data_IF_101903214905
#
_entry.id   IF_101903214905
#
_cell.length_a   1.000
_cell.length_b   1.000
_cell.length_c   1.000
_cell.angle_alpha   90.00
_cell.angle_beta   90.00
_cell.angle_gamma   90.00
#
_symmetry.space_group_name_H-M   'P 1'
#
loop_
_entity.id
_entity.type
_entity.pdbx_description
1 polymer ?
#
# COMPACT_ATOMS: atom_id res chain seq x y z
N UNK A 1 13.60 -31.97 -33.33
CA UNK A 1 14.35 -31.19 -32.27
C UNK A 1 14.95 -29.94 -31.99
N UNK A 2 14.79 -29.28 -31.02
CA UNK A 2 15.33 -28.23 -30.36
C UNK A 2 15.67 -26.93 -31.00
N UNK A 3 15.43 -25.51 -30.52
CA UNK A 3 15.76 -25.47 -28.87
C UNK A 3 14.66 -23.96 -28.61
N UNK A 4 14.13 -23.89 -27.71
CA UNK A 4 13.54 -23.05 -27.03
C UNK A 4 14.07 -22.13 -26.75
N UNK A 5 14.38 -21.00 -27.33
CA UNK A 5 15.03 -19.54 -26.55
C UNK A 5 14.19 -18.77 -25.77
N UNK A 6 14.24 -19.64 -24.26
CA UNK A 6 13.45 -19.09 -23.03
C UNK A 6 14.09 -17.53 -23.39
N UNK A 7 13.66 -16.37 -23.44
CA UNK A 7 14.07 -15.45 -23.33
C UNK A 7 14.14 -14.89 -21.76
N UNK A 8 15.18 -14.90 -20.89
CA UNK A 8 14.98 -14.74 -19.77
C UNK A 8 15.16 -13.16 -19.64
N UNK A 9 14.27 -12.38 -19.27
CA UNK A 9 14.07 -11.08 -19.21
C UNK A 9 15.33 -10.65 -17.91
N UNK A 10 16.21 -10.74 -18.48
CA UNK A 10 17.43 -10.19 -17.54
C UNK A 10 16.79 -8.55 -17.22
N UNK A 11 16.11 -8.27 -16.09
CA UNK A 11 15.45 -7.30 -15.43
C UNK A 11 16.98 -6.21 -15.01
N UNK A 12 17.16 -5.14 -15.78
CA UNK A 12 18.23 -4.35 -15.48
C UNK A 12 17.90 -3.88 -14.59
N UNK A 13 18.64 -4.10 -13.29
CA UNK A 13 17.84 -3.01 -12.04
C UNK A 13 18.65 -1.84 -12.70
N UNK A 14 17.56 -0.32 -12.82
CA UNK A 14 18.27 0.78 -13.27
C UNK A 14 19.19 1.18 -11.81
N UNK A 15 20.41 1.54 -12.13
CA UNK A 15 21.77 2.10 -11.18
C UNK A 15 21.17 3.24 -11.21
N UNK A 16 20.90 3.64 -9.85
CA UNK A 16 20.63 4.66 -9.37
C UNK A 16 21.38 5.08 -8.99
N UNK A 17 21.94 6.69 -8.25
CA UNK A 17 22.98 6.73 -7.41
C UNK A 17 22.47 8.06 -6.56
N UNK A 18 23.31 8.37 -5.55
CA UNK A 18 23.18 9.17 -4.33
C UNK A 18 24.21 10.10 -3.65
N UNK A 19 23.80 11.45 -4.20
CA UNK A 19 25.27 12.24 -3.27
C UNK A 19 25.24 12.36 -1.96
N UNK A 20 25.82 11.81 -1.17
CA UNK A 20 26.04 11.92 0.28
C UNK A 20 25.61 13.43 0.89
N UNK A 21 24.64 13.75 1.55
CA UNK A 21 24.94 15.10 2.57
C UNK A 21 25.41 14.96 3.44
N UNK A 22 25.31 16.54 4.32
CA UNK A 22 25.93 16.71 5.32
C UNK A 22 25.14 16.15 6.27
N UNK A 23 25.81 15.02 7.43
CA UNK A 23 24.68 14.13 7.96
C UNK A 23 23.97 12.89 8.23
N UNK A 24 24.39 12.36 6.48
CA UNK A 24 24.25 11.58 6.38
C UNK A 24 24.82 10.11 7.16
N UNK A 25 24.65 8.57 6.94
CA UNK A 25 25.11 7.66 7.19
C UNK A 25 24.84 6.40 6.60
N UNK A 26 25.78 5.72 6.22
CA UNK A 26 25.29 4.33 5.16
C UNK A 26 24.03 3.55 5.81
N UNK A 27 24.04 3.82 6.99
CA UNK A 27 22.90 2.77 7.42
C UNK A 27 21.00 4.00 7.07
N UNK A 28 21.59 5.37 7.38
CA UNK A 28 19.90 5.69 6.79
C UNK A 28 19.65 6.03 5.46
N UNK A 29 21.20 6.33 4.47
CA UNK A 29 21.36 5.46 3.05
C UNK A 29 20.65 4.40 2.25
N UNK A 30 21.08 3.38 3.22
CA UNK A 30 20.45 1.95 2.54
C UNK A 30 19.40 1.34 3.30
N UNK A 31 19.39 2.16 4.28
CA UNK A 31 17.62 1.96 5.17
C UNK A 31 16.32 2.54 4.04
N UNK A 32 17.03 3.77 3.70
CA UNK A 32 16.12 4.71 2.70
C UNK A 32 15.71 4.18 1.58
N UNK A 33 16.70 3.51 0.96
CA UNK A 33 16.85 2.50 -0.38
C UNK A 33 16.31 0.94 -0.33
N UNK A 34 15.72 0.81 0.91
CA UNK A 34 15.67 -1.05 1.29
C UNK A 34 17.21 -1.69 1.04
N UNK A 35 18.33 -1.31 1.00
CA UNK A 35 19.38 -1.91 0.91
C UNK A 35 19.88 -2.62 2.45
N UNK A 36 20.39 -3.08 2.71
CA UNK A 36 21.65 -3.42 3.89
C UNK A 36 22.75 -2.25 3.38
N UNK A 37 23.38 -2.18 4.62
CA UNK A 37 24.77 -1.33 4.89
C UNK A 37 25.95 -2.47 4.41
N UNK A 38 26.04 -3.38 4.69
CA UNK A 38 26.75 -4.36 3.72
C UNK A 38 26.41 -4.32 2.07
N UNK A 39 25.40 -4.79 1.57
CA UNK A 39 24.77 -4.33 0.15
C UNK A 39 25.56 -3.37 -0.81
N UNK A 40 25.20 -2.01 0.08
CA UNK A 40 25.66 -0.62 -0.16
C UNK A 40 27.30 -0.49 -0.04
N UNK A 41 27.66 -0.99 0.98
CA UNK A 41 29.00 -0.84 0.62
C UNK A 41 30.07 -1.67 -0.27
N UNK A 42 29.54 -3.00 -0.58
CA UNK A 42 29.95 -4.42 -1.37
C UNK A 42 29.63 -3.15 -3.07
N UNK A 43 28.43 -2.99 -3.20
CA UNK A 43 28.39 -2.04 -4.47
C UNK A 43 29.41 -1.04 -4.85
N UNK A 44 29.80 -0.34 -3.67
CA UNK A 44 30.47 0.57 -3.74
C UNK A 44 32.15 1.10 -3.47
N UNK A 45 32.04 -0.53 -3.38
CA UNK A 45 33.93 -1.05 -3.13
C UNK A 45 34.62 -0.17 -1.38
N UNK A 46 33.02 0.03 -0.81
CA UNK A 46 33.85 0.56 0.33
C UNK A 46 34.04 -0.59 2.16
N UNK A 47 34.93 -0.62 2.33
CA UNK A 47 35.59 -1.11 3.49
C UNK A 47 35.36 -0.49 4.55
N UNK A 48 35.07 0.38 4.86
CA UNK A 48 34.38 1.33 5.97
C UNK A 48 33.41 1.78 6.30
N UNK A 49 32.82 2.47 7.40
CA UNK A 49 31.22 3.40 6.85
C UNK A 49 31.15 4.52 7.24
N UNK A 50 32.65 4.88 6.72
CA UNK A 50 32.82 6.73 6.87
C UNK A 50 32.73 6.80 5.35
N UNK A 51 31.76 8.10 5.26
CA UNK A 51 31.55 8.86 4.11
C UNK A 51 31.78 9.84 4.10
N UNK A 52 31.73 10.68 3.23
CA UNK A 52 31.69 12.02 3.60
C UNK A 52 30.48 13.00 2.16
N UNK A 53 30.29 14.31 2.84
CA UNK A 53 29.52 14.94 1.82
C UNK A 53 29.94 15.02 0.71
N UNK A 54 29.22 15.03 -0.79
CA UNK A 54 29.59 15.33 -2.13
C UNK A 54 29.67 13.93 -2.70
N UNK A 55 30.47 12.82 -1.90
CA UNK A 55 30.51 10.83 -2.04
C UNK A 55 28.70 11.20 -2.81
N UNK A 56 29.37 10.05 -3.88
CA UNK A 56 28.27 9.81 -5.45
C UNK A 56 28.42 8.51 -4.40
N UNK A 57 27.33 7.85 -4.71
CA UNK A 57 27.02 6.06 -3.79
C UNK A 57 26.02 5.56 -4.98
N UNK A 58 26.67 4.76 -5.87
CA UNK A 58 25.83 3.63 -6.08
C UNK A 58 24.76 2.69 -5.58
N UNK A 59 23.39 2.63 -5.73
CA UNK A 59 22.19 2.02 -5.24
C UNK A 59 22.07 0.99 -6.51
N UNK A 60 21.50 0.01 -6.12
CA UNK A 60 21.05 -0.89 -6.22
C UNK A 60 19.13 -0.06 -6.87
N UNK A 61 18.53 -0.66 -8.17
CA UNK A 61 17.62 -0.11 -7.95
C UNK A 61 16.22 -0.69 -7.13
N UNK A 62 16.39 -1.02 -6.42
CA UNK A 62 14.84 -2.22 -5.49
C UNK A 62 14.71 0.11 -5.16
N UNK A 63 13.23 0.10 -5.84
CA UNK A 63 12.51 1.09 -5.92
C UNK A 63 12.20 1.26 -4.12
N UNK A 64 12.43 2.11 -3.48
CA UNK A 64 12.77 2.85 -2.06
C UNK A 64 11.64 1.77 -1.63
N UNK A 65 11.95 0.51 -1.21
CA UNK A 65 11.30 -0.49 -0.72
C UNK A 65 9.53 0.07 -0.27
N UNK A 66 8.89 0.44 -1.53
CA UNK A 66 7.95 0.40 -2.13
C UNK A 66 6.90 0.43 -0.94
N UNK A 67 6.64 1.57 0.00
CA UNK A 67 6.09 1.51 1.13
C UNK A 67 5.17 0.52 1.21
N UNK A 68 5.35 -0.48 1.68
CA UNK A 68 4.68 -1.94 1.51
C UNK A 68 2.92 -1.15 1.44
N UNK A 69 2.22 -1.26 0.41
CA UNK A 69 1.37 -0.31 0.19
C UNK A 69 0.14 -1.15 0.56
N UNK A 70 -0.19 -1.25 1.61
CA UNK A 70 -1.45 -2.34 2.51
C UNK A 70 -2.45 -2.98 1.05
N UNK A 71 -2.51 -4.16 0.82
CA UNK A 71 -3.14 -4.41 -0.22
C UNK A 71 -3.43 -5.40 0.74
N UNK A 72 -5.06 -6.16 0.58
CA UNK A 72 -5.78 -7.26 0.72
C UNK A 72 -6.78 -7.53 -0.40
N UNK A 73 -7.26 -8.90 -0.43
CA UNK A 73 -7.89 -9.13 -1.02
C UNK A 73 -8.88 -10.07 -0.39
N UNK A 74 -10.11 -9.93 -0.69
CA UNK A 74 -11.10 -10.56 0.41
C UNK A 74 -12.89 -10.10 0.18
N UNK A 75 -13.62 -10.60 0.98
CA UNK A 75 -14.70 -10.11 0.88
C UNK A 75 -15.36 -9.04 1.30
N UNK A 76 -16.11 -7.63 0.74
CA UNK A 76 -16.43 -7.07 1.03
C UNK A 76 -18.12 -7.32 1.14
N UNK A 77 -18.77 -6.38 2.28
CA UNK A 77 -19.94 -6.28 2.15
C UNK A 77 -20.35 -4.76 2.74
N UNK A 78 -21.73 -4.38 2.75
CA UNK A 78 -21.69 -2.84 2.96
C UNK A 78 -22.87 -2.88 4.66
N UNK A 79 -22.76 -1.77 4.84
CA UNK A 79 -23.90 -1.96 6.23
C UNK A 79 -25.28 -1.34 5.80
N UNK A 80 -25.78 -2.74 5.95
CA UNK A 80 -27.27 -2.77 6.39
C UNK A 80 -28.14 -2.03 6.30
N UNK A 81 -29.27 -1.87 5.81
CA UNK A 81 -30.56 -0.69 6.54
C UNK A 81 -30.74 -0.45 8.01
N UNK A 82 -30.36 0.62 8.74
CA UNK A 82 -31.20 1.21 10.18
C UNK A 82 -29.78 1.31 11.03
N UNK A 83 -28.60 1.52 10.45
CA UNK A 83 -26.98 2.14 10.88
C UNK A 83 -27.15 3.44 10.81
N UNK A 84 -27.83 4.22 9.57
CA UNK A 84 -27.58 5.79 9.06
C UNK A 84 -27.71 6.32 10.58
N UNK A 85 -26.74 7.44 10.75
CA UNK A 85 -26.95 8.34 12.16
C UNK A 85 -26.31 7.56 13.06
N UNK A 86 -25.95 6.70 14.01
CA UNK A 86 -25.62 5.92 14.34
C UNK A 86 -23.93 6.09 14.56
N UNK A 87 -23.60 6.23 16.02
CA UNK A 87 -22.08 6.25 16.04
C UNK A 87 -21.36 5.58 15.79
N UNK A 88 -20.19 5.47 14.65
CA UNK A 88 -19.03 4.63 14.81
C UNK A 88 -17.55 4.34 15.30
N UNK A 89 -16.79 3.96 15.10
CA UNK A 89 -15.96 3.29 16.32
C UNK A 89 -14.99 5.02 16.25
N UNK A 90 -14.97 6.07 15.01
CA UNK A 90 -14.49 7.12 15.10
C UNK A 90 -14.81 8.13 15.70
N UNK A 91 -16.27 7.58 16.58
CA UNK A 91 -16.98 8.91 17.17
C UNK A 91 -17.79 9.49 16.20
N UNK A 92 -17.60 9.59 14.77
CA UNK A 92 -18.58 10.44 13.87
C UNK A 92 -19.85 9.76 13.87
N UNK A 93 -20.86 9.98 13.23
CA UNK A 93 -22.14 9.35 12.87
C UNK A 93 -21.90 9.17 11.57
N UNK A 94 -22.32 7.83 11.10
CA UNK A 94 -22.43 6.72 10.25
C UNK A 94 -23.51 7.50 9.04
N UNK A 95 -22.98 7.97 7.73
CA UNK A 95 -23.75 8.92 7.20
C UNK A 95 -23.78 7.52 5.33
N UNK A 96 -24.44 6.92 5.13
CA UNK A 96 -24.52 5.88 4.51
C UNK A 96 -24.33 6.08 2.88
N UNK A 97 -24.75 7.49 2.65
CA UNK A 97 -24.28 8.47 1.65
C UNK A 97 -22.70 8.82 1.07
N UNK A 98 -22.12 8.90 2.35
CA UNK A 98 -20.74 9.10 2.31
C UNK A 98 -19.90 7.84 1.83
N UNK A 99 -18.30 8.62 1.18
CA UNK A 99 -17.57 7.48 0.76
C UNK A 99 -17.06 6.93 2.17
N UNK A 100 -17.37 6.34 2.99
CA UNK A 100 -16.44 5.62 4.27
C UNK A 100 -16.49 4.34 4.02
N UNK A 101 -16.02 3.53 4.83
CA UNK A 101 -15.87 2.40 5.20
C UNK A 101 -15.35 1.97 6.95
N UNK A 102 -15.72 0.60 7.39
CA UNK A 102 -15.13 -0.36 8.42
C UNK A 102 -13.75 -1.20 7.76
N UNK A 103 -13.03 -1.01 8.45
CA UNK A 103 -11.98 -1.84 8.82
C UNK A 103 -11.38 -2.40 10.01
N UNK A 104 -11.12 -4.01 10.24
CA UNK A 104 -10.54 -4.34 11.36
C UNK A 104 -9.45 -3.77 11.97
N UNK A 105 -8.37 -2.94 11.44
CA UNK A 105 -7.26 -2.49 11.76
C UNK A 105 -6.68 -1.45 11.27
N UNK A 106 -7.11 -0.97 10.34
CA UNK A 106 -7.05 0.55 9.43
C UNK A 106 -7.15 1.47 9.91
N UNK A 107 -5.65 2.49 10.48
CA UNK A 107 -5.87 3.58 11.35
C UNK A 107 -6.72 4.31 10.72
N UNK A 108 -7.71 5.17 11.46
CA UNK A 108 -9.00 5.89 11.28
C UNK A 108 -8.95 6.67 10.13
N UNK A 109 -8.73 7.94 9.28
CA UNK A 109 -8.80 8.67 8.44
C UNK A 109 -7.96 8.29 6.73
N UNK A 110 -7.45 6.79 7.15
CA UNK A 110 -6.79 6.15 6.41
C UNK A 110 -7.88 6.48 4.57
N UNK A 111 -7.04 6.46 3.89
CA UNK A 111 -7.99 6.54 2.91
C UNK A 111 -7.62 4.99 1.66
N UNK A 112 -8.84 4.39 1.47
CA UNK A 112 -8.32 3.08 0.62
C UNK A 112 -9.28 3.16 -0.79
N UNK A 113 -8.53 2.72 -1.79
CA UNK A 113 -8.95 2.37 -3.08
C UNK A 113 -9.79 1.43 -2.90
N UNK A 114 -11.25 0.42 -3.19
CA UNK A 114 -11.39 -0.35 -3.43
C UNK A 114 -12.13 -0.76 -4.50
N UNK A 115 -11.73 -2.29 -5.14
CA UNK A 115 -11.92 -2.61 -6.59
C UNK A 115 -12.71 -3.65 -6.46
N UNK A 116 -14.09 -3.83 -7.26
CA UNK A 116 -14.72 -5.17 -7.04
C UNK A 116 -14.00 -5.84 -8.47
N UNK A 117 -13.57 -6.86 -8.05
CA UNK A 117 -12.75 -7.96 -8.82
C UNK A 117 -13.82 -8.53 -10.15
N UNK A 118 -15.12 -8.20 -9.68
CA UNK A 118 -15.83 -9.19 -10.84
C UNK A 118 -16.08 -7.91 -12.34
N UNK A 119 -15.97 -6.56 -11.82
CA UNK A 119 -15.99 -5.36 -12.68
C UNK A 119 -15.26 -4.69 -13.42
N UNK A 120 -13.88 -4.66 -12.20
CA UNK A 120 -13.24 -3.69 -12.41
C UNK A 120 -13.04 -2.13 -12.09
N UNK A 121 -14.27 -1.91 -11.39
CA UNK A 121 -14.66 -0.65 -10.59
C UNK A 121 -14.18 -0.60 -9.59
N UNK A 122 -13.97 1.01 -9.36
CA UNK A 122 -13.21 1.33 -8.08
C UNK A 122 -14.17 2.28 -7.54
N UNK A 123 -13.57 2.08 -6.23
CA UNK A 123 -14.15 3.66 -5.34
C UNK A 123 -12.74 4.18 -4.37
N UNK A 124 -12.39 5.01 -3.84
CA UNK A 124 -11.79 5.81 -2.62
C UNK A 124 -12.64 5.75 -1.66
N UNK A 125 -12.26 5.30 -0.66
CA UNK A 125 -13.27 5.81 0.99
C UNK A 125 -12.29 5.97 1.94
N UNK A 126 -12.62 6.46 3.26
CA UNK A 126 -11.70 6.78 4.39
C UNK A 126 -12.74 5.94 5.08
N UNK A 127 -11.35 5.32 5.72
CA UNK A 127 -12.06 4.75 7.04
C UNK A 127 -12.05 5.38 8.05
N UNK A 128 -13.11 5.12 9.15
CA UNK A 128 -14.12 5.75 9.83
C UNK A 128 -14.42 5.14 10.86
N UNK A 129 -15.31 3.58 10.65
CA UNK A 129 -15.19 2.19 11.77
C UNK A 129 -14.54 1.20 11.95
N UNK A 130 -14.68 0.50 12.83
CA UNK A 130 -13.81 -0.55 12.83
C UNK A 130 -15.12 -2.17 13.03
N UNK A 131 -14.08 -2.89 12.19
CA UNK A 131 -14.99 -4.23 11.98
C UNK A 131 -14.55 -4.43 10.09
N UNK A 132 -14.84 -5.36 9.53
CA UNK A 132 -15.80 -6.49 10.44
C UNK A 132 -15.07 -7.42 11.12
N UNK A 133 -16.04 -8.15 11.71
CA UNK A 133 -15.24 -9.13 13.25
C UNK A 133 -15.29 -10.56 12.48
N UNK A 134 -14.32 -11.66 12.74
CA UNK A 134 -14.50 -12.85 12.67
C UNK A 134 -14.38 -13.40 11.25
N UNK A 135 -13.25 -12.70 10.72
CA UNK A 135 -12.43 -12.76 9.13
C UNK A 135 -12.99 -13.07 8.05
N UNK A 136 -14.31 -13.20 8.24
CA UNK A 136 -14.94 -13.51 6.86
C UNK A 136 -15.25 -12.45 5.68
N UNK A 137 -15.16 -10.95 6.15
CA UNK A 137 -15.46 -10.39 5.33
C UNK A 137 -14.23 -9.24 5.87
N UNK A 138 -13.27 -8.35 4.82
CA UNK A 138 -12.39 -7.78 5.19
C UNK A 138 -12.99 -6.30 5.01
N UNK A 139 -13.57 -5.82 4.69
CA UNK A 139 -14.26 -4.50 4.59
C UNK A 139 -15.96 -4.27 4.51
N UNK A 140 -16.47 -3.15 5.21
CA UNK A 140 -17.71 -2.95 5.50
C UNK A 140 -18.09 -1.81 4.29
N UNK A 141 -18.30 -1.94 3.31
CA UNK A 141 -18.97 -0.37 2.49
C UNK A 141 -19.72 0.65 2.94
N UNK A 142 -19.99 1.74 2.93
CA UNK A 142 -21.10 1.83 2.93
C UNK A 142 -21.72 2.27 1.87
N UNK A 143 -23.35 2.03 1.82
CA UNK A 143 -24.32 2.04 0.56
C UNK A 143 -23.96 2.88 -0.41
N UNK A 144 -23.59 4.26 -0.46
CA UNK A 144 -22.89 4.96 -1.81
C UNK A 144 -21.85 4.33 -2.18
N UNK A 145 -20.84 3.94 -1.39
CA UNK A 145 -19.11 3.38 -1.72
C UNK A 145 -19.74 1.49 -2.18
N UNK A 146 -20.42 0.74 -2.22
CA UNK A 146 -20.98 -0.57 -2.50
C UNK A 146 -22.17 -0.36 -3.82
N UNK A 147 -22.77 0.83 -3.73
CA UNK A 147 -23.40 1.03 -5.10
C UNK A 147 -22.71 1.62 -6.19
N UNK A 148 -21.42 2.51 -5.88
CA UNK A 148 -20.70 2.96 -6.65
C UNK A 148 -19.90 1.93 -7.76
N UNK A 149 -19.20 0.52 -7.29
CA UNK A 149 -18.91 -0.52 -7.59
C UNK A 149 -19.52 -1.88 -7.61
N UNK A 150 -20.64 -1.69 -8.01
CA UNK A 150 -21.70 -2.44 -7.89
C UNK A 150 -21.64 -3.70 -6.96
N UNK A 151 -21.35 -3.14 -5.61
CA UNK A 151 -21.07 -4.63 -4.67
C UNK A 151 -22.08 -4.72 -3.38
N UNK A 152 -23.38 -4.33 -3.85
CA UNK A 152 -24.36 -4.43 -2.85
C UNK A 152 -24.98 -6.05 -2.54
N UNK A 153 -24.07 -6.95 -2.43
CA UNK A 153 -24.59 -8.81 -2.07
C UNK A 153 -22.60 -8.35 -1.96
N UNK A 154 -22.50 -9.63 -1.13
CA UNK A 154 -21.04 -10.24 -0.28
C UNK A 154 -19.86 -10.18 -2.13
N UNK A 155 -18.81 -9.49 -2.42
CA UNK A 155 -18.20 -9.17 -3.57
C UNK A 155 -16.70 -9.71 -2.68
N UNK A 156 -16.26 -9.84 -4.22
CA UNK A 156 -14.65 -10.05 -3.86
C UNK A 156 -13.89 -8.55 -4.31
N UNK A 157 -13.32 -7.88 -3.15
CA UNK A 157 -12.62 -6.55 -4.11
C UNK A 157 -11.11 -6.73 -3.27
N UNK A 158 -10.39 -5.97 -3.89
CA UNK A 158 -9.02 -5.36 -3.35
C UNK A 158 -9.10 -4.36 -2.63
N UNK A 159 -8.26 -4.00 -1.80
CA UNK A 159 -8.42 -2.71 -1.21
C UNK A 159 -7.07 -2.41 -0.69
N UNK A 160 -6.76 -1.22 -1.43
CA UNK A 160 -5.55 -0.75 -1.61
C UNK A 160 -5.20 0.67 -0.60
N UNK A 161 -4.26 0.79 0.25
CA UNK A 161 -4.19 1.78 0.97
C UNK A 161 -3.38 3.00 -0.24
N UNK A 162 -4.19 4.68 -0.46
CA UNK A 162 -3.84 5.95 -1.19
C UNK A 162 -3.07 6.26 0.15
N UNK A 163 -1.91 7.26 -0.64
CA UNK A 163 -1.53 8.08 -0.19
C UNK A 163 -1.59 9.01 -1.06
N UNK A 164 -1.46 10.32 -0.32
CA UNK A 164 -2.26 11.69 -0.62
C UNK A 164 -0.76 12.45 -1.09
N UNK A 165 -1.00 12.77 -2.03
CA UNK A 165 -0.02 13.43 -3.07
C UNK A 165 0.26 14.62 -2.10
#
# INVERSE_FOLDING_TARGET
>A
MRALILALLLSSALAQTYTVKKGDTLFRIAKAHGMSVRELKELNGLTSDLIHPGQVLRLTGKEPLAKTRFLQEGLAVWYGPGFHGRRTASGERYDMHALTAAHPSLPFGTRVRVTNLKNGKSVVVRINDRGPFGGRYIIDLSYAAAKTIGALSATRVRVEVVEEE
#
